data_IF_674962137466
#
_entry.id   IF_674962137466
#
_cell.length_a   1.000
_cell.length_b   1.000
_cell.length_c   1.000
_cell.angle_alpha   90.00
_cell.angle_beta   90.00
_cell.angle_gamma   90.00
#
_symmetry.space_group_name_H-M   'P 1'
#
loop_
_entity.id
_entity.type
_entity.pdbx_description
1 polymer ?
#
# COMPACT_ATOMS: atom_id res chain seq x y z
N UNK A 1 15.81 -10.02 -2.77
CA UNK A 1 14.67 -9.14 -2.02
C UNK A 1 13.36 -9.43 -2.19
N UNK A 2 12.20 -9.35 -1.30
CA UNK A 2 11.00 -9.83 -1.57
C UNK A 2 10.25 -8.55 -2.42
N UNK A 3 9.24 -8.51 -2.71
CA UNK A 3 8.53 -6.93 -3.67
C UNK A 3 7.90 -6.09 -2.34
N UNK A 4 7.70 -6.39 -1.32
CA UNK A 4 6.99 -6.00 -0.49
C UNK A 4 8.20 -4.90 0.45
N UNK A 5 9.47 -6.15 0.21
CA UNK A 5 10.34 -4.94 1.23
C UNK A 5 11.04 -4.06 0.10
N UNK A 6 11.14 -4.59 -1.38
CA UNK A 6 11.48 -3.15 -2.41
C UNK A 6 10.77 -1.79 -1.95
N UNK A 7 9.10 -2.00 -1.88
CA UNK A 7 8.41 -1.16 -1.75
C UNK A 7 8.67 -0.40 -0.63
N UNK A 8 9.03 -0.57 0.77
CA UNK A 8 9.65 0.11 1.86
C UNK A 8 11.11 0.53 1.67
N UNK A 9 11.46 0.23 0.55
CA UNK A 9 13.01 1.07 0.20
C UNK A 9 12.87 2.18 -0.83
N UNK A 10 11.69 2.38 -1.26
CA UNK A 10 11.43 2.97 -2.69
C UNK A 10 10.62 4.67 -2.11
N UNK A 11 10.22 3.94 -0.37
CA UNK A 11 9.42 5.22 0.69
C UNK A 11 10.67 5.85 0.63
N UNK A 12 10.31 7.39 0.72
CA UNK A 12 11.46 8.52 0.03
C UNK A 12 12.69 7.94 0.21
N UNK A 13 12.43 7.22 -1.18
CA UNK A 13 14.00 6.56 -1.68
C UNK A 13 14.45 7.88 -2.48
N UNK A 14 15.33 7.40 -3.62
CA UNK A 14 15.33 8.36 -4.64
C UNK A 14 14.70 9.10 -5.22
N UNK A 15 13.70 8.89 -5.76
CA UNK A 15 12.77 9.38 -6.13
C UNK A 15 11.90 9.89 -5.44
N UNK A 16 12.20 10.06 -4.10
CA UNK A 16 11.09 10.69 -2.79
C UNK A 16 9.71 10.77 -2.62
N UNK A 17 9.07 8.99 -3.45
CA UNK A 17 7.95 8.15 -3.24
C UNK A 17 7.17 8.85 -1.81
N UNK A 18 6.16 9.06 -1.85
CA UNK A 18 5.50 8.65 -0.85
C UNK A 18 5.03 7.01 -0.66
N UNK A 19 4.05 6.63 0.78
CA UNK A 19 3.54 5.58 0.99
C UNK A 19 3.14 4.54 -0.24
N UNK A 20 1.88 5.40 -1.16
CA UNK A 20 1.43 4.40 -1.98
C UNK A 20 2.15 4.38 -3.24
N UNK A 21 2.78 5.48 -3.67
CA UNK A 21 3.80 5.31 -4.89
C UNK A 21 4.80 4.27 -4.65
N UNK A 22 5.62 4.58 -3.66
CA UNK A 22 6.16 3.62 -3.17
C UNK A 22 6.08 1.68 -3.29
N UNK A 23 4.91 1.53 -2.97
CA UNK A 23 3.71 0.03 -3.38
C UNK A 23 3.96 -0.29 -4.74
N UNK A 24 2.83 0.59 -5.06
CA UNK A 24 2.57 0.31 -6.35
C UNK A 24 3.94 0.16 -7.12
N UNK A 25 4.78 1.48 -7.12
CA UNK A 25 6.40 0.99 -7.90
C UNK A 25 7.02 -0.36 -7.71
N UNK A 26 6.89 -0.89 -6.37
CA UNK A 26 7.48 -1.85 -6.18
C UNK A 26 6.90 -3.15 -6.58
N UNK A 27 5.40 -3.09 -7.05
CA UNK A 27 4.50 -4.01 -7.65
C UNK A 27 4.45 -3.95 -9.20
N UNK A 28 4.75 -2.72 -10.16
CA UNK A 28 4.86 -2.16 -11.36
C UNK A 28 4.48 -3.15 -12.35
N UNK A 29 5.50 -4.17 -12.35
CA UNK A 29 5.97 -5.18 -13.33
C UNK A 29 5.23 -6.15 -13.43
N UNK A 30 4.36 -6.72 -12.15
CA UNK A 30 2.79 -7.49 -11.11
C UNK A 30 1.74 -6.90 -12.23
N UNK A 31 1.96 -5.52 -11.49
CA UNK A 31 0.09 -4.78 -12.08
C UNK A 31 -0.07 -4.51 -13.21
N UNK A 32 1.15 -4.38 -13.79
CA UNK A 32 1.05 -3.66 -15.74
C UNK A 32 0.82 -1.79 -15.50
N UNK A 33 1.18 -1.37 -14.11
CA UNK A 33 0.90 0.20 -13.90
C UNK A 33 2.11 1.25 -14.73
N UNK A 34 1.93 1.82 -15.20
CA UNK A 34 2.98 3.16 -15.77
C UNK A 34 3.24 3.70 -14.93
N UNK A 35 4.01 5.12 -15.41
CA UNK A 35 4.71 5.87 -13.95
C UNK A 35 3.47 7.49 -14.19
N UNK A 36 2.62 7.14 -15.10
CA UNK A 36 1.53 7.94 -15.08
C UNK A 36 0.76 7.52 -14.03
N UNK A 37 0.08 6.58 -13.60
CA UNK A 37 -0.66 5.59 -12.45
C UNK A 37 0.21 5.89 -11.19
N UNK A 38 1.47 5.99 -11.30
CA UNK A 38 2.07 5.94 -9.72
C UNK A 38 2.07 7.32 -9.43
N UNK A 39 2.36 8.29 -10.30
CA UNK A 39 2.16 9.76 -10.52
C UNK A 39 0.65 10.46 -9.89
N UNK A 40 -0.38 10.05 -9.86
CA UNK A 40 -1.53 9.78 -9.67
C UNK A 40 -1.43 9.81 -8.19
N UNK A 41 -0.75 8.75 -7.54
CA UNK A 41 -0.60 8.54 -5.91
C UNK A 41 -0.09 9.25 -5.57
N UNK A 42 0.55 10.69 -5.76
CA UNK A 42 1.15 12.02 -5.26
C UNK A 42 0.22 12.47 -4.20
N UNK A 43 -0.97 12.67 -4.46
CA UNK A 43 -1.94 13.35 -3.54
C UNK A 43 -2.21 12.23 -2.50
N UNK A 44 -2.06 11.79 -2.17
CA UNK A 44 -2.90 10.50 -1.34
C UNK A 44 -1.56 9.90 0.08
N UNK A 45 -0.36 10.75 -0.36
CA UNK A 45 0.30 10.76 0.90
C UNK A 45 -0.07 11.30 2.23
N UNK A 46 0.91 11.00 3.33
CA UNK A 46 0.44 11.89 4.78
C UNK A 46 -0.92 11.35 5.63
N UNK A 47 -1.98 10.55 5.06
CA UNK A 47 -2.96 10.26 5.36
C UNK A 47 -3.99 10.85 4.49
N UNK A 48 -3.87 11.74 3.77
CA UNK A 48 -4.83 12.19 2.83
C UNK A 48 -5.94 11.75 1.55
N UNK A 49 -5.63 9.95 1.85
CA UNK A 49 -7.01 9.62 1.28
C UNK A 49 -8.18 9.58 2.24
N UNK A 50 -8.93 9.79 1.98
CA UNK A 50 -10.29 9.62 2.27
C UNK A 50 -10.59 8.75 3.61
N UNK A 51 -11.33 9.40 4.75
CA UNK A 51 -11.45 9.02 6.02
C UNK A 51 -9.76 8.43 6.82
N UNK A 52 -8.90 9.33 6.00
CA UNK A 52 -7.49 9.25 6.83
C UNK A 52 -6.64 8.23 6.69
N UNK A 53 -7.11 7.21 5.48
CA UNK A 53 -6.87 5.72 5.76
C UNK A 53 -5.01 5.86 4.90
N UNK A 54 -4.51 4.60 5.72
CA UNK A 54 -3.52 4.25 5.28
C UNK A 54 -2.79 4.04 4.03
N UNK A 55 -2.17 4.92 3.09
CA UNK A 55 -2.35 4.88 2.04
C UNK A 55 -2.15 3.83 0.90
N UNK A 56 -1.05 2.64 1.67
CA UNK A 56 -0.69 1.63 0.84
C UNK A 56 -1.71 0.55 0.97
N UNK A 57 -2.95 0.63 1.74
CA UNK A 57 -3.97 -0.14 2.08
C UNK A 57 -5.02 0.50 0.55
N UNK A 58 -5.22 1.68 0.26
CA UNK A 58 -5.77 2.50 -0.83
C UNK A 58 -4.74 2.04 -2.21
N UNK A 59 -3.80 1.57 -2.24
CA UNK A 59 -3.12 1.47 -3.45
C UNK A 59 -3.09 -0.24 -3.44
N UNK A 60 -3.72 -1.01 -2.52
CA UNK A 60 -3.77 -2.43 -2.93
C UNK A 60 -5.45 -2.46 -3.52
N UNK A 61 -6.28 -1.24 -2.48
CA UNK A 61 -7.58 -1.34 -2.82
C UNK A 61 -7.59 -1.45 -4.84
N UNK A 62 -6.71 -0.70 -5.06
CA UNK A 62 -6.68 -0.01 -6.69
C UNK A 62 -5.78 -1.23 -7.58
N UNK A 63 -5.25 -2.16 -6.94
CA UNK A 63 -4.35 -3.57 -7.24
C UNK A 63 -5.54 -4.42 -7.29
N UNK A 64 -6.39 -4.79 -6.54
CA UNK A 64 -7.41 -6.08 -6.58
C UNK A 64 -9.06 -5.65 -6.44
N UNK A 65 -9.28 -6.64 -6.95
CA UNK A 65 -10.74 -6.43 -7.27
C UNK A 65 -11.91 -7.27 -6.59
N UNK A 66 -10.94 -8.17 -5.98
CA UNK A 66 -11.92 -9.01 -4.85
C UNK A 66 -12.30 -8.23 -3.35
N UNK A 67 -13.39 -7.74 -3.29
CA UNK A 67 -13.61 -6.67 -2.23
C UNK A 67 -13.42 -8.16 -0.78
N UNK A 68 -13.83 -9.52 -0.44
CA UNK A 68 -13.55 -9.46 0.09
C UNK A 68 -12.25 -10.13 0.84
N UNK A 69 -11.20 -10.08 -0.03
CA UNK A 69 -9.71 -10.11 0.46
C UNK A 69 -9.24 -9.26 0.78
N UNK A 70 -9.77 -7.74 -0.03
CA UNK A 70 -9.69 -6.22 0.62
C UNK A 70 -9.67 -6.54 2.14
N UNK A 71 -11.25 -6.44 2.41
CA UNK A 71 -11.29 -6.81 3.50
C UNK A 71 -10.78 -7.46 4.91
N UNK A 72 -10.30 -8.55 4.32
CA UNK A 72 -9.29 -9.47 5.23
C UNK A 72 -8.34 -8.79 5.27
N UNK A 73 -7.70 -8.08 4.18
CA UNK A 73 -6.03 -7.49 4.32
C UNK A 73 -6.34 -6.48 5.37
N UNK A 74 -7.36 -5.74 5.32
CA UNK A 74 -8.02 -4.39 6.53
C UNK A 74 -8.17 -5.20 8.04
N UNK A 75 -8.27 -6.00 8.08
CA UNK A 75 -8.66 -6.47 9.23
C UNK A 75 -6.96 -7.33 9.76
N UNK A 76 -6.44 -7.91 8.91
CA UNK A 76 -4.96 -8.41 9.49
C UNK A 76 -4.02 -6.96 9.54
N UNK A 77 -3.92 -6.38 8.51
CA UNK A 77 -3.62 -4.86 9.00
C UNK A 77 -3.95 -4.31 10.07
N UNK A 78 -5.23 -4.30 10.60
CA UNK A 78 -5.56 -3.58 11.80
C UNK A 78 -4.87 -3.94 13.20
N UNK A 79 -4.95 -5.74 12.79
CA UNK A 79 -4.63 -6.59 14.02
C UNK A 79 -3.08 -6.21 14.27
N UNK A 80 -2.03 -5.80 13.32
CA UNK A 80 -0.75 -5.55 13.48
C UNK A 80 -0.32 -4.29 13.81
N UNK A 81 -1.32 -3.22 13.20
CA UNK A 81 -1.02 -1.87 13.13
C UNK A 81 -1.93 -1.51 14.39
N UNK A 82 -2.85 -1.67 14.97
CA UNK A 82 -4.45 -1.21 15.75
C UNK A 82 -4.90 -0.57 15.25
N UNK A 83 -5.06 -0.04 13.85
CA UNK A 83 -5.81 1.12 12.76
C UNK A 83 -5.45 0.91 11.53
N UNK A 84 -6.59 0.55 10.81
CA UNK A 84 -6.45 1.19 9.33
C UNK A 84 -6.00 2.75 8.74
N UNK A 85 -5.98 4.16 9.78
CA UNK A 85 -5.73 5.29 9.50
C UNK A 85 -4.81 5.66 10.01
N UNK A 86 -3.45 6.08 9.15
CA UNK A 86 -2.24 6.95 8.99
C UNK A 86 -2.44 7.72 10.54
N UNK A 87 -3.06 8.63 11.19
CA UNK A 87 -3.09 9.25 12.17
C UNK A 87 -2.95 8.38 13.41
N UNK A 88 -4.19 7.38 13.47
CA UNK A 88 -4.19 6.28 14.36
C UNK A 88 -2.74 5.52 14.77
N UNK A 89 -2.43 4.62 13.63
CA UNK A 89 -1.01 4.01 13.55
C UNK A 89 -0.14 5.08 14.72
N UNK A 90 0.15 6.14 14.35
CA UNK A 90 1.21 7.01 14.64
C UNK A 90 1.38 7.36 15.77
N UNK A 91 0.03 7.46 16.43
CA UNK A 91 -0.10 8.00 17.61
C UNK A 91 0.15 6.75 18.55
N UNK A 92 -0.69 5.51 18.20
CA UNK A 92 -0.16 4.40 18.89
C UNK A 92 1.09 4.14 19.02
N UNK A 93 2.14 4.87 18.20
CA UNK A 93 3.56 4.37 18.12
C UNK A 93 3.54 3.28 17.63
N UNK A 94 3.18 1.67 17.09
CA UNK A 94 2.83 0.77 16.99
C UNK A 94 4.26 0.86 15.74
N UNK A 95 4.01 1.18 14.38
CA UNK A 95 4.91 1.08 13.29
C UNK A 95 4.95 2.31 12.56
N UNK A 96 6.12 2.70 11.95
CA UNK A 96 6.29 3.45 10.84
C UNK A 96 5.77 3.56 9.50
N UNK A 97 5.82 4.36 8.86
CA UNK A 97 5.58 4.25 7.52
C UNK A 97 5.99 3.07 6.80
N UNK A 98 7.51 3.10 6.66
CA UNK A 98 7.94 1.96 6.48
C UNK A 98 7.41 0.76 6.39
N UNK A 99 7.01 0.71 7.89
CA UNK A 99 7.00 -0.82 8.20
C UNK A 99 5.46 -0.83 8.04
N UNK A 100 4.39 -0.19 7.96
CA UNK A 100 2.82 -0.12 7.20
C UNK A 100 3.37 -0.69 5.49
N UNK A 101 4.09 -0.30 4.87
CA UNK A 101 4.16 -0.35 3.15
C UNK A 101 4.32 -1.70 3.26
N UNK A 102 5.33 -2.43 3.70
CA UNK A 102 6.27 -3.62 4.02
C UNK A 102 5.26 -4.66 4.40
N UNK A 103 4.57 -4.33 5.21
CA UNK A 103 3.14 -5.00 5.95
C UNK A 103 2.31 -5.49 4.46
N UNK A 104 1.79 -4.09 4.62
CA UNK A 104 0.90 -3.80 3.16
C UNK A 104 0.56 -5.01 1.88
N UNK A 105 2.22 -4.86 1.51
CA UNK A 105 2.76 -5.48 0.82
C UNK A 105 2.73 -6.78 0.89
N UNK A 106 3.58 -7.17 2.40
CA UNK A 106 3.10 -8.74 2.22
C UNK A 106 1.71 -9.32 2.41
N UNK A 107 1.16 -8.60 3.15
CA UNK A 107 -0.64 -9.28 2.90
C UNK A 107 -1.02 -9.52 1.55
N UNK A 108 -0.89 -8.35 1.08
CA UNK A 108 -1.32 -8.50 -0.85
C UNK A 108 -0.73 -9.84 -1.25
N UNK A 109 1.07 -9.96 -1.01
CA UNK A 109 1.34 -11.29 -1.79
C UNK A 109 0.73 -12.54 -1.45
N UNK A 110 0.43 -12.83 0.15
CA UNK A 110 0.56 -14.00 0.89
C UNK A 110 -1.47 -13.85 0.96
N UNK A 111 -2.64 -12.90 0.09
CA UNK A 111 -3.94 -13.67 0.08
C UNK A 111 -4.27 -12.91 -1.51
N UNK A 112 -3.52 -12.51 -2.12
CA UNK A 112 -3.81 -12.77 -3.55
C UNK A 112 -3.03 -13.31 -4.27
N UNK A 113 -3.24 -14.12 -5.26
CA UNK A 113 -2.10 -14.79 -6.32
C UNK A 113 -1.96 -13.37 -7.13
N UNK A 114 -0.31 -13.56 -8.02
CA UNK A 114 0.21 -12.99 -8.03
C UNK A 114 -1.20 -12.18 -10.18
N UNK A 115 -1.33 -13.13 -10.40
CA UNK A 115 -2.35 -12.89 -11.36
C UNK A 115 -3.35 -12.16 -11.55
N UNK A 116 -3.56 -12.34 -10.23
CA UNK A 116 -4.85 -11.10 -10.18
C UNK A 116 -4.46 -9.97 -9.18
N UNK A 117 -3.32 -9.46 -9.23
CA UNK A 117 -2.78 -8.30 -9.06
C UNK A 117 -2.94 -7.28 -10.41
N UNK A 118 -3.72 -6.76 -10.20
CA UNK A 118 -3.51 -6.01 -11.79
C UNK A 118 -4.00 -4.30 -11.30
N UNK A 119 -3.45 -3.24 -11.97
CA UNK A 119 -3.58 -2.02 -11.54
C UNK A 119 -5.02 -1.73 -12.76
N UNK A 120 -6.32 -0.43 -11.39
CA UNK A 120 -7.05 -0.10 -11.93
C UNK A 120 -7.57 1.27 -12.26
N UNK A 121 -8.55 1.83 -12.98
CA UNK A 121 -8.21 3.23 -12.57
C UNK A 121 -9.17 3.23 -11.40
N UNK A 122 -9.93 4.42 -11.14
CA UNK A 122 -10.39 4.91 -10.27
C UNK A 122 -12.44 4.85 -10.41
#
# INVERSE_FOLDING_TARGET
MTVWKKAGMLYHGKEGYNCAQALIKAFQDICGADEFDIEEFAAYGRGRVDGGLCSPLYAIYRLIDNTVVYEQILEEFAKETGSVKCREIKLGMQLGCRECIELAGRLLVEKVPEKEINFREE
#
